data_IF_203310410470
#
_entry.id   IF_203310410470
#
_cell.length_a   1.000
_cell.length_b   1.000
_cell.length_c   1.000
_cell.angle_alpha   90.00
_cell.angle_beta   90.00
_cell.angle_gamma   90.00
#
_symmetry.space_group_name_H-M   'P 1'
#
loop_
_entity.id
_entity.type
_entity.pdbx_description
1 polymer ?
#
# COMPACT_ATOMS: atom_id res chain seq x y z
N UNK A 1 64.01 19.08 -10.68
CA UNK A 1 63.12 19.94 -11.34
C UNK A 1 61.99 19.40 -11.62
N UNK A 2 60.90 19.19 -10.75
CA UNK A 2 59.71 18.38 -11.08
C UNK A 2 58.29 19.57 -11.20
N UNK A 3 57.88 19.91 -12.18
CA UNK A 3 56.53 20.47 -11.96
C UNK A 3 55.38 19.75 -11.52
N UNK A 4 54.28 19.96 -11.10
CA UNK A 4 53.02 19.04 -10.19
C UNK A 4 52.39 20.11 -10.64
N UNK A 5 51.25 19.30 -11.82
CA UNK A 5 50.33 20.57 -11.99
C UNK A 5 48.75 19.77 -11.09
N UNK A 6 48.59 20.83 -10.31
CA UNK A 6 47.42 20.71 -9.64
C UNK A 6 46.26 21.18 -11.00
N UNK A 7 45.50 20.23 -10.73
CA UNK A 7 44.19 20.18 -10.95
C UNK A 7 42.78 20.12 -9.81
N UNK A 8 41.77 20.96 -9.95
CA UNK A 8 40.92 21.29 -8.75
C UNK A 8 39.81 20.46 -8.87
N UNK A 9 39.59 19.56 -7.83
CA UNK A 9 38.48 18.63 -7.52
C UNK A 9 37.48 19.53 -8.11
N UNK A 10 36.84 19.77 -8.78
CA UNK A 10 35.35 20.79 -8.02
C UNK A 10 34.23 18.94 -7.31
N UNK A 11 34.12 19.47 -5.88
CA UNK A 11 33.26 18.35 -5.43
C UNK A 11 31.87 19.33 -5.87
N UNK A 12 31.24 18.55 -6.79
CA UNK A 12 29.82 18.45 -6.77
C UNK A 12 29.37 17.48 -5.68
N UNK A 13 28.83 18.49 -4.91
CA UNK A 13 27.64 17.90 -3.88
C UNK A 13 26.24 17.44 -4.38
N UNK A 14 26.24 15.90 -4.57
CA UNK A 14 25.24 14.97 -4.67
C UNK A 14 24.31 15.41 -3.45
N UNK A 15 23.27 16.01 -3.55
CA UNK A 15 22.11 15.90 -2.61
C UNK A 15 21.39 14.79 -3.06
N UNK A 16 21.54 13.37 -1.61
CA UNK A 16 20.86 12.30 -1.63
C UNK A 16 19.57 13.12 -1.21
N UNK A 17 18.62 12.93 -2.06
CA UNK A 17 17.07 12.79 -1.69
C UNK A 17 16.74 11.54 -1.20
N UNK A 18 16.28 11.42 0.20
CA UNK A 18 16.04 10.69 0.83
C UNK A 18 14.69 9.90 0.48
N UNK A 19 15.50 9.09 -0.72
CA UNK A 19 14.16 8.13 -1.10
C UNK A 19 13.51 7.21 -0.06
N UNK A 20 12.00 7.43 0.33
CA UNK A 20 11.58 6.47 1.54
C UNK A 20 12.19 5.10 1.07
N UNK A 21 12.51 4.27 1.89
CA UNK A 21 13.27 2.49 1.68
C UNK A 21 12.43 1.52 1.10
N UNK A 22 11.13 1.96 0.90
CA UNK A 22 10.23 1.06 -0.30
C UNK A 22 10.71 1.40 -1.29
N UNK A 23 11.27 2.34 -1.88
CA UNK A 23 11.62 2.36 -3.59
C UNK A 23 13.32 1.79 -4.14
N UNK A 24 14.44 1.85 -3.37
CA UNK A 24 15.53 1.20 -3.31
C UNK A 24 15.66 -0.57 -3.77
N UNK A 25 14.60 -1.23 -3.60
CA UNK A 25 14.49 -2.79 -3.44
C UNK A 25 14.35 -3.56 -5.25
N UNK A 26 13.88 -2.57 -6.03
CA UNK A 26 13.94 -3.04 -7.22
C UNK A 26 14.52 -2.75 -8.65
N UNK A 27 15.50 -1.52 -8.30
CA UNK A 27 16.65 -1.23 -9.16
C UNK A 27 17.99 -2.05 -9.07
N UNK A 28 17.92 -3.05 -8.74
CA UNK A 28 19.02 -4.31 -9.09
C UNK A 28 19.49 -5.28 -10.14
N UNK A 29 18.42 -5.22 -11.03
CA UNK A 29 18.65 -6.63 -11.96
C UNK A 29 17.72 -5.63 -13.33
N UNK A 30 18.44 -4.91 -13.98
CA UNK A 30 18.85 -5.37 -15.18
C UNK A 30 20.30 -4.68 -15.50
N UNK A 31 20.89 -5.84 -15.99
CA UNK A 31 21.67 -6.20 -17.17
C UNK A 31 21.93 -7.29 -17.66
N UNK A 32 21.67 -7.58 -19.07
CA UNK A 32 21.72 -8.57 -19.74
C UNK A 32 20.64 -9.29 -20.33
N UNK A 33 20.30 -8.85 -21.59
CA UNK A 33 19.54 -9.35 -22.53
C UNK A 33 20.59 -9.43 -23.62
N UNK A 34 21.04 -10.65 -24.39
CA UNK A 34 21.03 -11.02 -25.98
C UNK A 34 20.38 -10.58 -27.01
N UNK A 35 20.50 -10.02 -27.65
CA UNK A 35 19.99 -9.35 -28.96
C UNK A 35 20.00 -11.04 -29.85
N UNK A 36 19.48 -11.66 -29.81
CA UNK A 36 18.28 -12.70 -31.13
C UNK A 36 17.17 -13.78 -30.71
N UNK A 37 15.97 -13.89 -31.50
CA UNK A 37 15.46 -14.60 -30.96
C UNK A 37 14.70 -14.93 -32.42
N UNK A 38 14.05 -15.74 -32.96
CA UNK A 38 13.81 -16.19 -34.02
C UNK A 38 11.97 -15.69 -34.02
N UNK A 39 11.79 -15.17 -35.41
CA UNK A 39 9.96 -15.16 -35.50
C UNK A 39 9.26 -16.18 -35.27
N UNK A 40 8.30 -16.77 -34.03
CA UNK A 40 7.53 -17.90 -33.74
C UNK A 40 5.92 -17.37 -34.15
N UNK A 41 5.49 -18.10 -35.01
CA UNK A 41 3.73 -17.96 -35.36
C UNK A 41 3.14 -17.73 -34.01
N UNK A 42 2.27 -17.13 -33.89
CA UNK A 42 0.81 -16.56 -32.86
C UNK A 42 -0.12 -16.94 -33.31
N UNK A 43 -0.09 -18.16 -33.50
CA UNK A 43 -1.74 -18.52 -33.62
C UNK A 43 -2.50 -19.91 -33.06
N UNK A 44 -3.22 -19.98 -32.17
CA UNK A 44 -3.56 -20.96 -31.41
C UNK A 44 -2.87 -21.26 -29.69
N UNK A 45 -3.54 -20.48 -29.11
CA UNK A 45 -3.63 -20.60 -27.84
C UNK A 45 -4.33 -20.24 -27.22
N UNK A 46 -5.61 -19.76 -27.06
CA UNK A 46 -6.82 -18.70 -26.23
C UNK A 46 -7.65 -19.54 -25.69
N UNK A 47 -7.40 -19.53 -24.60
CA UNK A 47 -8.91 -20.08 -23.84
C UNK A 47 -8.18 -21.33 -22.29
N UNK A 48 -7.39 -20.43 -21.77
CA UNK A 48 -7.65 -21.21 -20.22
C UNK A 48 -6.88 -19.81 -18.90
N UNK A 49 -8.02 -19.60 -18.29
CA UNK A 49 -7.61 -18.67 -17.01
C UNK A 49 -7.30 -17.46 -17.38
N UNK A 50 -8.12 -16.18 -17.57
CA UNK A 50 -7.84 -15.09 -16.84
C UNK A 50 -7.97 -14.71 -15.42
N UNK A 51 -6.46 -14.28 -15.51
CA UNK A 51 -6.56 -13.42 -13.53
C UNK A 51 -7.67 -12.67 -13.87
N UNK A 52 -7.84 -12.16 -12.44
CA UNK A 52 -8.52 -10.75 -12.58
C UNK A 52 -8.01 -9.49 -12.83
N UNK A 53 -8.69 -8.84 -13.65
CA UNK A 53 -7.66 -7.72 -14.33
C UNK A 53 -7.44 -6.83 -13.23
N UNK A 54 -7.75 -6.23 -12.14
CA UNK A 54 -7.65 -5.80 -10.82
C UNK A 54 -6.15 -5.71 -10.44
N UNK A 55 -5.27 -6.87 -10.14
CA UNK A 55 -3.79 -7.70 -9.80
C UNK A 55 -2.77 -7.03 -10.47
N UNK A 56 -3.35 -7.01 -12.00
CA UNK A 56 -2.31 -6.77 -12.71
C UNK A 56 -2.10 -5.04 -13.39
N UNK A 57 -3.11 -4.43 -13.03
CA UNK A 57 -2.89 -3.57 -12.43
C UNK A 57 -2.61 -1.99 -11.83
N UNK A 58 -2.38 -2.75 -10.69
CA UNK A 58 -1.62 -2.27 -9.74
C UNK A 58 -0.38 -1.99 -9.67
N UNK A 59 0.07 -3.40 -9.98
CA UNK A 59 1.75 -3.44 -10.06
C UNK A 59 2.55 -2.63 -11.18
N UNK A 60 1.80 -3.14 -12.63
CA UNK A 60 1.90 -2.37 -13.60
C UNK A 60 2.26 -0.76 -14.01
N UNK A 61 1.05 0.05 -12.57
CA UNK A 61 1.39 1.09 -12.35
C UNK A 61 2.54 1.24 -11.57
N UNK A 62 2.87 0.67 -10.60
CA UNK A 62 4.31 0.99 -9.65
C UNK A 62 5.34 1.07 -10.66
N UNK A 63 5.33 -0.49 -11.23
CA UNK A 63 6.53 -0.47 -12.74
C UNK A 63 6.48 0.38 -13.46
N UNK A 64 5.39 0.94 -14.04
CA UNK A 64 5.58 2.45 -14.66
C UNK A 64 6.13 3.31 -14.28
N UNK A 65 5.77 4.12 -12.69
CA UNK A 65 5.98 5.00 -12.15
C UNK A 65 7.52 4.77 -12.13
N UNK A 66 7.97 3.34 -11.69
CA UNK A 66 9.38 3.48 -11.58
C UNK A 66 10.68 3.61 -13.11
N UNK A 67 9.50 3.59 -14.23
CA UNK A 67 10.78 3.62 -15.14
C UNK A 67 10.57 5.52 -15.96
N UNK A 68 9.40 5.61 -15.77
CA UNK A 68 9.16 7.55 -16.62
C UNK A 68 9.64 8.67 -15.17
N UNK A 69 10.04 8.35 -14.39
CA UNK A 69 10.70 9.27 -13.72
C UNK A 69 12.02 10.47 -13.88
N UNK A 70 12.69 9.26 -14.89
CA UNK A 70 13.75 10.21 -15.56
C UNK A 70 13.94 11.56 -16.49
N UNK A 71 12.89 11.92 -17.01
CA UNK A 71 13.39 12.91 -17.47
C UNK A 71 12.37 13.91 -17.46
N UNK A 72 12.68 15.36 -17.45
CA UNK A 72 12.01 16.47 -17.35
C UNK A 72 12.47 17.37 -16.75
N UNK A 73 13.79 18.25 -16.24
CA UNK A 73 13.71 19.48 -15.91
C UNK A 73 14.09 20.29 -16.54
N UNK A 74 13.18 21.36 -17.22
CA UNK A 74 12.92 22.36 -18.17
C UNK A 74 12.38 23.55 -18.08
N UNK A 75 12.86 24.69 -17.52
CA UNK A 75 12.65 26.08 -16.70
C UNK A 75 11.39 26.80 -17.58
N UNK A 76 11.19 27.80 -16.78
CA UNK A 76 10.26 28.58 -17.67
C UNK A 76 9.46 29.40 -16.54
N UNK A 77 10.00 30.46 -15.99
CA UNK A 77 9.07 31.66 -15.29
C UNK A 77 8.49 32.41 -16.28
N UNK A 78 7.05 32.97 -16.03
CA UNK A 78 6.50 34.28 -16.88
C UNK A 78 5.16 34.34 -16.20
N UNK A 79 5.22 34.74 -15.10
CA UNK A 79 4.05 36.08 -14.53
C UNK A 79 2.78 36.45 -15.44
N UNK A 80 1.83 36.04 -14.39
CA UNK A 80 0.64 37.36 -14.13
C UNK A 80 -0.42 37.70 -15.07
N UNK A 81 -1.49 37.67 -14.79
CA UNK A 81 -2.65 38.23 -14.93
C UNK A 81 -3.51 38.71 -16.28
N UNK A 82 -4.64 37.29 -16.43
CA UNK A 82 -5.60 37.94 -17.34
C UNK A 82 -7.15 37.76 -16.26
N UNK A 83 -7.79 39.23 -15.92
CA UNK A 83 -8.67 38.72 -15.36
C UNK A 83 -9.79 38.59 -16.44
N UNK A 84 -11.35 38.22 -15.85
CA UNK A 84 -12.09 38.11 -16.88
C UNK A 84 -12.85 37.79 -17.94
N UNK A 85 -13.48 37.13 -18.21
CA UNK A 85 -14.50 36.43 -18.80
C UNK A 85 -15.40 35.15 -19.11
N UNK A 86 -16.19 34.78 -18.17
CA UNK A 86 -17.32 34.02 -19.13
C UNK A 86 -16.91 31.93 -18.68
N UNK A 87 -17.64 31.91 -17.89
CA UNK A 87 -17.54 30.10 -18.02
C UNK A 87 -17.40 29.67 -16.82
N UNK A 88 -18.14 29.89 -15.84
CA UNK A 88 -18.17 29.21 -14.31
C UNK A 88 -18.64 27.38 -14.85
N UNK A 89 -17.53 26.78 -14.77
CA UNK A 89 -17.60 25.27 -14.19
C UNK A 89 -17.94 25.50 -12.94
N UNK A 90 -18.92 26.16 -11.86
CA UNK A 90 -19.03 25.54 -10.28
C UNK A 90 -18.45 24.16 -10.04
N UNK A 91 -17.09 24.60 -9.59
CA UNK A 91 -16.81 23.60 -8.69
C UNK A 91 -17.67 23.50 -7.40
N UNK A 92 -17.89 22.38 -7.37
CA UNK A 92 -19.12 21.59 -6.82
C UNK A 92 -18.80 21.53 -5.33
N UNK A 93 -18.31 22.31 -4.57
CA UNK A 93 -17.85 22.70 -3.05
C UNK A 93 -18.58 23.80 -2.77
N UNK A 94 -19.87 23.46 -1.77
CA UNK A 94 -20.73 24.61 -1.61
C UNK A 94 -20.19 25.73 -0.99
N UNK A 95 -20.44 26.63 -1.29
CA UNK A 95 -19.71 28.17 -0.86
C UNK A 95 -20.05 28.96 -0.01
N UNK A 96 -20.26 27.77 1.06
CA UNK A 96 -20.06 28.31 3.01
C UNK A 96 -20.29 26.82 3.29
N UNK A 97 -19.31 25.68 2.82
CA UNK A 97 -19.02 24.69 3.98
C UNK A 97 -17.89 24.84 4.69
N UNK A 98 -18.74 24.71 6.05
CA UNK A 98 -17.12 24.73 7.39
C UNK A 98 -16.04 23.75 6.71
N UNK A 99 -14.58 24.80 7.18
CA UNK A 99 -13.39 24.48 6.51
C UNK A 99 -12.31 24.55 7.91
N UNK A 100 -11.34 23.49 8.38
CA UNK A 100 -10.29 23.70 8.60
C UNK A 100 -9.24 23.06 8.03
N UNK A 101 -7.96 23.70 9.13
CA UNK A 101 -6.70 22.97 8.69
C UNK A 101 -6.16 21.66 9.21
N UNK A 102 -6.11 20.42 8.14
CA UNK A 102 -5.40 19.66 8.54
C UNK A 102 -3.87 19.53 8.44
N UNK A 103 -3.08 19.46 9.75
CA UNK A 103 -1.99 19.53 9.12
C UNK A 103 -1.02 18.04 9.46
N UNK A 104 -0.41 17.59 8.59
CA UNK A 104 0.61 16.47 8.34
C UNK A 104 1.61 17.06 8.15
N UNK A 105 2.82 16.92 9.37
CA UNK A 105 4.32 17.21 9.01
C UNK A 105 4.18 19.05 8.99
N UNK A 106 4.84 19.58 7.93
CA UNK A 106 5.42 20.79 7.44
C UNK A 106 3.66 21.29 6.52
N UNK A 107 3.38 20.18 5.95
CA UNK A 107 1.65 20.67 5.18
C UNK A 107 0.65 20.70 6.00
N UNK A 108 0.03 21.58 5.33
CA UNK A 108 -1.38 22.27 5.59
C UNK A 108 -2.53 22.31 4.63
N UNK A 109 -3.59 21.72 4.95
CA UNK A 109 -4.41 20.94 4.07
C UNK A 109 -6.02 22.29 3.99
N UNK A 110 -6.37 22.23 3.65
CA UNK A 110 -7.61 22.69 3.81
C UNK A 110 -8.64 21.96 3.49
N UNK A 111 -9.91 21.36 4.23
CA UNK A 111 -10.64 20.01 4.30
C UNK A 111 -11.83 20.53 4.89
N UNK A 112 -12.94 20.20 4.22
CA UNK A 112 -14.07 20.28 4.83
C UNK A 112 -14.48 19.72 5.78
N UNK A 113 -15.00 20.27 7.12
CA UNK A 113 -15.51 20.02 8.50
C UNK A 113 -16.60 18.70 8.46
N UNK A 114 -17.24 18.89 7.37
CA UNK A 114 -18.47 17.84 7.04
C UNK A 114 -18.25 17.43 5.80
N UNK A 115 -17.43 16.73 5.27
CA UNK A 115 -17.85 16.23 4.35
C UNK A 115 -19.17 15.74 3.34
N UNK A 116 -19.65 15.48 2.24
CA UNK A 116 -21.09 14.94 2.06
C UNK A 116 -20.80 13.66 0.92
N UNK A 117 -19.79 14.18 0.68
CA UNK A 117 -19.17 13.24 -0.97
C UNK A 117 -17.84 12.65 -1.19
N UNK A 118 -17.53 11.54 -0.29
CA UNK A 118 -16.31 11.49 0.04
C UNK A 118 -16.18 10.86 -1.09
N UNK A 119 -15.21 10.73 -1.89
CA UNK A 119 -14.83 9.73 -2.95
C UNK A 119 -12.99 9.38 -2.33
N UNK A 120 -13.02 7.87 -1.83
CA UNK A 120 -11.97 7.05 -1.86
C UNK A 120 -10.52 6.69 -2.94
N UNK A 121 -9.57 7.27 -3.23
CA UNK A 121 -8.63 7.14 -4.41
C UNK A 121 -7.96 5.76 -4.42
N UNK A 122 -7.96 5.49 -2.82
CA UNK A 122 -7.29 4.33 -3.05
C UNK A 122 -7.82 3.01 -2.38
N UNK A 123 -7.53 1.68 -2.30
CA UNK A 123 -8.72 0.82 -2.02
C UNK A 123 -8.18 0.26 -0.71
N UNK A 124 -7.38 0.94 -0.15
CA UNK A 124 -6.92 0.24 1.46
C UNK A 124 -6.70 1.57 2.23
N UNK A 125 -5.90 2.56 2.09
CA UNK A 125 -5.57 3.19 3.22
C UNK A 125 -6.51 4.68 3.23
N UNK A 126 -7.02 4.91 1.95
CA UNK A 126 -8.00 6.29 2.19
C UNK A 126 -9.33 5.50 2.21
N UNK A 127 -9.85 4.35 1.66
CA UNK A 127 -10.93 3.89 1.93
C UNK A 127 -11.07 3.74 3.17
N UNK A 128 -10.31 2.45 4.12
CA UNK A 128 -10.43 2.20 5.39
C UNK A 128 -10.69 3.50 6.53
N UNK A 129 -9.41 4.51 6.27
CA UNK A 129 -9.27 5.20 7.13
C UNK A 129 -10.86 6.67 6.79
N UNK A 130 -11.40 6.68 5.60
CA UNK A 130 -12.64 7.69 5.50
C UNK A 130 -13.46 6.38 6.30
N UNK A 131 -14.27 5.87 5.86
CA UNK A 131 -14.53 4.60 6.96
C UNK A 131 -14.94 4.99 8.33
N UNK A 132 -13.37 4.71 8.70
CA UNK A 132 -13.05 4.92 10.44
C UNK A 132 -13.58 5.89 10.72
N UNK A 133 -13.30 7.39 9.76
CA UNK A 133 -13.70 8.36 10.05
C UNK A 133 -14.84 8.78 10.56
N UNK A 134 -15.83 7.87 9.49
CA UNK A 134 -17.20 7.90 9.76
C UNK A 134 -17.83 8.87 8.68
N UNK A 135 -16.69 9.37 7.25
CA UNK A 135 -17.00 9.73 6.35
C UNK A 135 -18.28 9.14 5.18
N UNK A 136 -18.72 10.07 4.72
CA UNK A 136 -20.10 9.58 3.96
C UNK A 136 -19.65 8.93 2.52
N UNK A 137 -18.78 7.88 2.33
CA UNK A 137 -17.80 7.30 1.19
C UNK A 137 -18.93 7.20 0.31
N UNK A 138 -18.55 7.54 -0.91
CA UNK A 138 -20.36 7.15 -1.87
C UNK A 138 -19.11 6.30 -3.41
N UNK A 139 -17.86 6.85 -3.11
CA UNK A 139 -17.07 5.56 -3.63
C UNK A 139 -15.79 5.41 -4.07
N UNK A 140 -15.54 4.16 -4.23
CA UNK A 140 -13.92 3.45 -4.24
C UNK A 140 -13.67 2.86 -5.07
N UNK A 141 -12.19 2.79 -5.14
CA UNK A 141 -11.87 1.95 -6.17
C UNK A 141 -12.45 0.29 -6.35
N UNK A 142 -12.68 -0.09 -7.68
CA UNK A 142 -13.55 -1.65 -7.97
C UNK A 142 -12.33 -2.37 -7.29
N UNK A 143 -11.01 -2.47 -7.14
CA UNK A 143 -10.06 -3.29 -6.28
C UNK A 143 -9.74 -3.38 -4.47
N UNK A 144 -11.05 -2.92 -4.10
CA UNK A 144 -11.00 -2.59 -2.88
C UNK A 144 -11.58 -4.09 -2.07
N UNK A 145 -10.85 -4.49 -0.81
CA UNK A 145 -10.95 -5.68 -0.24
C UNK A 145 -12.45 -5.84 0.50
N UNK A 146 -13.14 -7.21 0.10
CA UNK A 146 -14.83 -7.46 0.65
C UNK A 146 -14.84 -6.40 2.17
N UNK A 147 -14.17 -6.86 3.10
CA UNK A 147 -14.36 -6.66 4.26
C UNK A 147 -14.83 -4.76 4.64
N UNK A 148 -13.74 -4.08 3.62
CA UNK A 148 -14.10 -2.68 3.27
C UNK A 148 -15.41 -2.27 2.83
N UNK A 149 -15.94 -3.08 1.91
CA UNK A 149 -16.20 -3.05 0.63
C UNK A 149 -18.24 -3.28 1.74
N UNK A 150 -18.25 -3.95 2.35
CA UNK A 150 -19.04 -4.61 3.31
C UNK A 150 -20.11 -3.12 4.06
N UNK A 151 -18.90 -2.12 4.66
CA UNK A 151 -18.78 -1.03 5.91
C UNK A 151 -19.77 -0.01 4.85
N UNK A 152 -19.39 0.04 3.28
CA UNK A 152 -20.34 1.19 2.42
C UNK A 152 -20.86 0.64 1.16
N UNK A 153 -22.38 0.05 2.30
CA UNK A 153 -22.38 -0.81 0.87
C UNK A 153 -23.45 0.13 0.01
N UNK A 154 -23.85 1.26 0.40
CA UNK A 154 -24.34 2.25 -0.72
C UNK A 154 -23.37 2.48 -1.79
N UNK A 155 -22.34 2.79 -1.61
CA UNK A 155 -21.02 3.38 -2.45
C UNK A 155 -20.98 2.53 -3.50
N UNK A 156 -20.41 3.52 -4.67
CA UNK A 156 -20.37 2.63 -5.65
C UNK A 156 -18.57 2.08 -5.91
N UNK A 157 -18.06 1.15 -6.83
CA UNK A 157 -16.96 0.80 -7.05
C UNK A 157 -16.66 1.48 -8.58
N UNK A 158 -15.65 2.11 -8.42
CA UNK A 158 -15.30 3.01 -9.49
C UNK A 158 -13.78 2.76 -10.08
N UNK A 159 -13.35 2.53 -11.52
CA UNK A 159 -11.98 2.07 -12.39
C UNK A 159 -11.55 4.01 -11.81
N UNK A 160 -10.59 3.63 -11.15
CA UNK A 160 -9.90 5.37 -10.95
C UNK A 160 -8.90 5.06 -11.85
N UNK A 161 -8.39 3.86 -12.73
CA UNK A 161 -7.51 4.32 -13.36
C UNK A 161 -7.95 3.94 -14.96
N UNK A 162 -7.90 3.89 -15.93
CA UNK A 162 -8.46 3.68 -17.06
C UNK A 162 -7.46 2.16 -17.86
N UNK A 163 -7.78 1.32 -18.05
CA UNK A 163 -7.38 0.01 -18.17
C UNK A 163 -5.87 0.48 -19.25
N UNK A 164 -4.86 -0.01 -18.75
CA UNK A 164 -3.03 0.42 -18.72
C UNK A 164 -2.93 1.86 -18.95
N UNK A 165 -3.40 2.70 -18.21
CA UNK A 165 -3.21 3.92 -17.74
C UNK A 165 -2.30 3.66 -16.46
N UNK A 166 -1.54 4.56 -16.34
CA UNK A 166 -0.17 4.98 -15.45
C UNK A 166 -1.42 5.98 -14.06
N UNK A 167 -2.29 6.78 -15.18
CA UNK A 167 -2.39 8.33 -14.49
C UNK A 167 -4.38 7.98 -13.93
N UNK A 168 -4.38 8.64 -12.95
CA UNK A 168 -5.86 8.51 -12.84
C UNK A 168 -7.02 9.37 -13.63
N UNK A 169 -7.87 8.90 -13.65
CA UNK A 169 -8.81 9.29 -15.28
C UNK A 169 -9.23 10.35 -14.22
N UNK A 170 -8.86 11.48 -14.24
CA UNK A 170 -9.35 13.13 -13.48
C UNK A 170 -10.65 13.11 -14.58
N UNK A 171 -10.87 13.41 -15.54
CA UNK A 171 -12.19 13.72 -16.09
C UNK A 171 -13.23 12.38 -15.46
N UNK A 172 -13.09 11.82 -15.25
CA UNK A 172 -14.05 10.58 -14.51
C UNK A 172 -14.44 10.75 -13.22
N UNK A 173 -12.73 11.12 -12.65
CA UNK A 173 -12.90 11.79 -11.37
C UNK A 173 -13.90 12.69 -10.94
N UNK A 174 -13.78 13.81 -12.00
CA UNK A 174 -14.48 15.27 -11.28
C UNK A 174 -15.99 14.76 -11.66
N UNK A 175 -16.47 13.96 -12.55
CA UNK A 175 -18.08 13.75 -12.61
C UNK A 175 -18.62 13.10 -11.39
N UNK A 176 -17.48 12.56 -10.59
CA UNK A 176 -18.09 11.98 -9.16
C UNK A 176 -19.03 12.73 -8.16
N UNK A 177 -18.60 14.55 -8.34
CA UNK A 177 -19.20 15.19 -7.64
C UNK A 177 -18.46 15.65 -6.10
N UNK A 178 -17.27 15.04 -6.04
CA UNK A 178 -16.61 14.63 -4.30
C UNK A 178 -16.30 16.56 -4.26
N UNK A 179 -17.09 16.61 -3.03
CA UNK A 179 -16.50 17.51 -2.12
C UNK A 179 -15.22 17.10 -1.48
N UNK A 180 -14.58 15.83 -0.92
CA UNK A 180 -13.28 15.50 -0.62
C UNK A 180 -12.80 14.26 -1.16
N UNK A 181 -11.59 14.24 -1.67
CA UNK A 181 -11.11 13.53 -2.58
C UNK A 181 -9.63 12.40 -1.05
N UNK A 182 -9.64 11.30 -1.09
CA UNK A 182 -8.99 10.18 0.17
C UNK A 182 -8.19 9.63 -0.45
N UNK A 183 -7.04 9.54 -0.27
CA UNK A 183 -6.15 8.55 -1.01
C UNK A 183 -4.46 8.42 -0.10
N UNK A 184 -3.69 7.46 0.06
CA UNK A 184 -2.78 7.03 0.93
C UNK A 184 -1.86 8.08 0.38
N UNK A 185 -1.08 8.60 1.75
CA UNK A 185 -0.33 9.51 2.08
C UNK A 185 1.30 8.79 1.19
N UNK A 186 1.45 7.78 1.03
CA UNK A 186 2.62 7.35 0.35
C UNK A 186 2.73 8.26 -1.44
N UNK A 187 1.27 7.48 -1.79
CA UNK A 187 0.98 8.34 -3.27
C UNK A 187 0.76 9.49 -3.01
N UNK A 188 0.31 10.96 -2.17
CA UNK A 188 0.64 11.56 -2.64
C UNK A 188 2.06 12.50 -2.47
N UNK A 189 2.99 11.82 -1.78
CA UNK A 189 4.30 11.87 -1.20
C UNK A 189 5.42 12.45 -2.66
N UNK A 190 4.66 11.11 -3.47
CA UNK A 190 5.39 10.63 -4.99
C UNK A 190 4.64 11.70 -5.76
N UNK A 191 4.11 12.28 -5.30
CA UNK A 191 3.58 13.05 -6.87
C UNK A 191 3.06 12.60 -7.85
N UNK A 192 2.48 10.97 -7.55
CA UNK A 192 2.85 10.46 -8.84
C UNK A 192 0.99 10.71 -9.67
N UNK A 193 0.26 10.52 -8.65
CA UNK A 193 -0.89 10.93 -9.79
C UNK A 193 -1.54 12.39 -9.63
N UNK A 194 -0.36 13.05 -10.03
CA UNK A 194 -1.05 14.25 -10.40
C UNK A 194 -1.78 15.26 -9.58
N UNK A 195 -0.96 15.07 -8.49
CA UNK A 195 -1.70 16.02 -7.02
C UNK A 195 -2.38 17.11 -7.41
N UNK A 196 -1.35 18.31 -8.43
CA UNK A 196 -2.50 19.78 -8.68
C UNK A 196 -3.45 19.44 -9.54
N UNK A 197 -4.05 18.12 -10.20
CA UNK A 197 -5.07 17.96 -10.88
C UNK A 197 -6.29 17.59 -10.04
N UNK A 198 -5.84 17.00 -8.88
CA UNK A 198 -6.89 15.73 -7.93
C UNK A 198 -7.63 17.79 -7.13
N UNK A 199 -6.40 18.39 -6.86
CA UNK A 199 -6.80 19.61 -5.92
C UNK A 199 -7.40 20.58 -7.20
N UNK A 200 -7.59 20.57 -8.09
CA UNK A 200 -8.78 21.35 -8.95
C UNK A 200 -10.02 20.82 -8.87
N UNK A 201 -10.09 19.23 -8.49
CA UNK A 201 -11.45 18.67 -8.43
C UNK A 201 -12.13 18.73 -7.50
N UNK A 202 -11.20 18.86 -6.29
CA UNK A 202 -11.62 19.06 -4.90
C UNK A 202 -10.50 18.82 -4.19
N UNK A 203 -10.72 19.31 -2.20
CA UNK A 203 -9.93 19.03 -1.70
C UNK A 203 -9.70 17.82 -1.46
N UNK A 204 -8.08 17.97 -1.04
CA UNK A 204 -7.46 16.43 -0.86
C UNK A 204 -6.25 16.18 0.62
N UNK A 205 -7.20 15.23 1.20
CA UNK A 205 -6.81 14.35 2.27
C UNK A 205 -5.90 13.05 2.14
N UNK A 206 -4.51 13.11 2.08
CA UNK A 206 -3.81 11.91 2.29
C UNK A 206 -3.76 11.59 3.68
N UNK A 207 -4.11 10.43 3.65
CA UNK A 207 -3.95 9.64 4.82
C UNK A 207 -2.93 7.94 5.07
N UNK A 208 -2.86 8.06 6.45
CA UNK A 208 -2.54 6.70 6.34
C UNK A 208 -0.75 6.08 6.50
N UNK A 209 -0.14 5.57 6.38
CA UNK A 209 1.32 5.26 6.15
C UNK A 209 0.91 3.42 6.30
N UNK A 210 1.53 3.18 4.63
CA UNK A 210 1.40 2.12 4.37
C UNK A 210 2.79 0.92 5.25
N UNK A 211 2.31 -0.41 5.17
CA UNK A 211 2.38 -1.28 5.89
C UNK A 211 3.34 -1.37 7.24
N UNK A 212 3.14 0.06 8.04
CA UNK A 212 3.23 0.21 9.46
C UNK A 212 2.94 -0.75 10.26
N UNK A 213 3.82 -1.35 11.10
CA UNK A 213 3.51 -1.86 12.23
C UNK A 213 2.86 -0.74 13.58
N UNK A 214 3.00 0.42 13.72
CA UNK A 214 2.82 1.35 14.53
C UNK A 214 1.03 1.80 13.87
N UNK A 215 0.47 1.16 13.09
CA UNK A 215 -0.52 1.25 12.64
C UNK A 215 -2.06 1.83 13.57
N UNK A 216 -1.80 1.44 14.80
CA UNK A 216 -2.44 1.82 15.96
C UNK A 216 -2.50 3.12 16.12
N UNK A 217 -1.38 3.80 16.31
CA UNK A 217 -1.17 5.26 16.41
C UNK A 217 -0.84 6.19 14.96
N UNK A 218 -1.30 5.80 14.08
CA UNK A 218 -1.11 6.16 12.63
C UNK A 218 -2.92 7.09 12.27
N UNK A 219 -3.25 5.43 12.69
CA UNK A 219 -4.93 5.34 13.02
C UNK A 219 -5.48 6.56 13.69
N UNK A 220 -4.35 6.89 15.03
CA UNK A 220 -5.22 7.25 16.22
C UNK A 220 -4.52 8.77 15.93
N UNK A 221 -3.67 9.04 15.33
CA UNK A 221 -3.44 10.40 14.95
C UNK A 221 -4.40 10.90 14.01
N UNK A 222 -4.12 10.23 13.04
CA UNK A 222 -5.13 10.61 12.02
C UNK A 222 -6.87 11.36 12.37
N UNK A 223 -7.49 10.36 13.05
CA UNK A 223 -8.98 10.32 13.46
C UNK A 223 -9.02 11.36 14.55
N UNK A 224 -7.82 11.75 15.60
CA UNK A 224 -7.59 12.78 16.45
C UNK A 224 -6.89 14.50 15.61
N UNK A 225 -6.43 14.00 14.72
CA UNK A 225 -6.13 15.19 13.60
C UNK A 225 -7.48 15.83 13.03
N UNK A 226 -8.68 14.76 12.62
CA UNK A 226 -9.86 15.46 12.20
C UNK A 226 -10.90 16.24 12.85
N UNK A 227 -10.19 15.71 14.49
CA UNK A 227 -11.64 16.30 15.52
C UNK A 227 -12.44 14.86 16.39
N UNK A 228 -11.80 13.56 15.46
CA UNK A 228 -12.50 12.82 16.10
C UNK A 228 -11.97 11.51 17.18
N UNK A 229 -11.22 12.23 18.19
CA UNK A 229 -10.52 11.24 19.10
C UNK A 229 -11.20 10.05 19.90
N UNK A 230 -12.70 10.12 20.02
CA UNK A 230 -13.59 9.68 20.69
C UNK A 230 -13.76 8.45 19.72
N UNK A 231 -13.72 8.88 18.72
CA UNK A 231 -14.20 7.48 17.45
C UNK A 231 -13.04 6.96 17.84
N UNK A 232 -11.80 7.22 17.68
CA UNK A 232 -10.09 6.23 17.56
C UNK A 232 -10.42 5.71 19.04
N UNK A 233 -10.74 6.00 19.92
CA UNK A 233 -10.64 5.20 21.49
C UNK A 233 -11.84 4.38 21.08
N UNK A 234 -12.92 4.03 21.12
CA UNK A 234 -14.00 2.87 20.22
C UNK A 234 -13.69 2.15 19.50
N UNK A 235 -13.20 2.53 18.47
CA UNK A 235 -12.46 1.58 17.38
C UNK A 235 -11.35 0.20 17.70
N UNK A 236 -10.31 1.36 18.47
CA UNK A 236 -8.62 0.66 19.18
C UNK A 236 -9.35 -0.32 20.48
N UNK A 237 -10.86 0.43 20.61
CA UNK A 237 -11.33 -1.01 22.50
C UNK A 237 -11.95 -1.70 21.43
N UNK A 238 -13.17 -2.01 20.28
CA UNK A 238 -13.53 -2.97 19.60
C UNK A 238 -12.48 -3.79 19.29
N UNK A 239 -11.04 -3.54 18.31
CA UNK A 239 -10.58 -3.98 18.34
C UNK A 239 -9.89 -5.07 19.29
N UNK A 240 -9.04 -4.26 20.35
CA UNK A 240 -8.82 -4.73 21.72
C UNK A 240 -9.80 -6.03 22.40
N UNK A 241 -11.16 -5.86 22.19
CA UNK A 241 -11.89 -6.91 22.61
C UNK A 241 -12.17 -7.99 21.82
N UNK A 242 -11.98 -7.40 20.19
CA UNK A 242 -11.88 -8.71 19.69
C UNK A 242 -10.69 -9.33 19.65
N UNK A 243 -9.97 -9.30 19.73
CA UNK A 243 -8.43 -9.67 19.94
C UNK A 243 -8.16 -10.80 21.40
N UNK A 244 -9.39 -10.00 22.59
CA UNK A 244 -9.38 -10.80 23.55
C UNK A 244 -9.72 -12.06 23.72
N UNK A 245 -11.01 -12.09 22.69
CA UNK A 245 -11.58 -12.75 22.49
C UNK A 245 -11.06 -14.13 21.63
N UNK A 246 -10.17 -13.76 20.75
CA UNK A 246 -9.89 -14.74 19.61
C UNK A 246 -8.57 -15.78 20.51
N UNK A 247 -7.67 -14.49 20.86
CA UNK A 247 -6.40 -14.90 21.82
C UNK A 247 -6.12 -16.25 22.44
N UNK A 248 -7.24 -16.12 23.38
CA UNK A 248 -7.41 -17.03 24.21
C UNK A 248 -7.55 -18.84 23.63
N UNK A 249 -8.32 -18.92 22.10
CA UNK A 249 -8.62 -19.80 21.23
C UNK A 249 -6.99 -20.47 20.75
N UNK A 250 -6.21 -19.63 20.37
CA UNK A 250 -4.61 -19.76 19.68
C UNK A 250 -3.42 -19.65 20.67
N UNK A 251 -3.66 -19.26 21.52
CA UNK A 251 -2.48 -19.02 22.21
C UNK A 251 -1.98 -21.05 22.62
N UNK A 252 -2.58 -21.62 23.05
CA UNK A 252 -2.41 -22.94 23.29
C UNK A 252 -1.55 -23.75 22.21
N UNK A 253 -1.87 -23.29 21.32
CA UNK A 253 -1.93 -24.05 20.10
C UNK A 253 -0.40 -23.47 19.68
N UNK A 254 -0.12 -21.45 19.95
CA UNK A 254 1.34 -21.22 19.26
C UNK A 254 2.31 -21.44 20.22
N UNK A 255 2.02 -21.66 21.64
CA UNK A 255 3.00 -21.27 22.69
C UNK A 255 3.74 -22.18 22.51
N UNK A 256 5.11 -21.67 22.34
CA UNK A 256 7.11 -22.06 22.24
C UNK A 256 7.20 -21.77 20.76
N UNK A 257 5.92 -21.47 19.95
CA UNK A 257 6.02 -21.49 18.38
C UNK A 257 6.11 -20.60 17.95
N UNK A 258 6.90 -20.11 16.30
CA UNK A 258 7.16 -18.62 16.00
C UNK A 258 6.41 -19.12 14.43
N UNK A 259 5.94 -18.00 14.16
CA UNK A 259 5.38 -17.77 13.09
C UNK A 259 6.50 -16.64 11.96
N UNK A 260 6.49 -16.57 10.61
CA UNK A 260 7.08 -15.65 9.81
C UNK A 260 5.71 -15.43 8.72
N UNK A 261 6.18 -14.14 8.12
CA UNK A 261 4.89 -13.61 7.14
C UNK A 261 5.97 -13.77 5.72
N UNK A 262 5.65 -14.32 4.77
CA UNK A 262 6.15 -14.10 3.19
C UNK A 262 5.43 -13.77 2.15
N UNK A 263 6.34 -13.87 1.23
CA UNK A 263 5.56 -13.33 -0.06
C UNK A 263 6.64 -13.79 -1.12
N UNK A 264 6.14 -14.44 -2.51
CA UNK A 264 7.14 -14.88 -3.31
C UNK A 264 7.67 -13.51 -4.45
N UNK A 265 8.75 -13.03 -4.94
CA UNK A 265 9.13 -11.91 -5.52
C UNK A 265 9.68 -12.63 -7.02
N UNK A 266 9.16 -12.79 -7.31
CA UNK A 266 10.28 -14.06 -8.51
C UNK A 266 10.67 -15.15 -8.34
N UNK A 267 11.84 -15.25 -8.27
CA UNK A 267 13.23 -16.04 -7.58
C UNK A 267 13.42 -16.11 -6.48
N UNK A 268 13.16 -14.92 -5.56
CA UNK A 268 13.14 -14.62 -4.24
C UNK A 268 12.22 -14.81 -2.79
N UNK A 269 12.14 -14.57 -2.13
CA UNK A 269 11.10 -14.47 -0.65
C UNK A 269 11.48 -13.19 -0.50
N UNK A 270 10.32 -12.29 0.05
CA UNK A 270 10.26 -11.41 0.76
C UNK A 270 9.89 -12.29 2.42
N UNK A 271 10.66 -11.36 3.04
CA UNK A 271 10.61 -12.52 4.79
C UNK A 271 9.91 -10.81 5.32
N UNK A 272 8.84 -10.92 5.85
CA UNK A 272 8.35 -9.34 6.78
C UNK A 272 8.74 -9.97 8.01
N UNK A 273 9.50 -8.82 8.38
CA UNK A 273 9.79 -9.01 10.22
C UNK A 273 9.20 -7.59 11.46
N UNK A 274 8.95 -6.35 10.50
CA UNK A 274 8.11 -5.56 11.32
C UNK A 274 7.29 -4.58 10.39
N UNK A 275 5.88 -5.01 10.80
CA UNK A 275 4.54 -4.61 9.35
C UNK A 275 3.47 -4.45 10.61
N UNK A 276 2.33 -4.22 9.52
CA UNK A 276 1.27 -4.25 9.84
C UNK A 276 0.57 -5.76 10.43
N UNK A 277 1.40 -6.80 9.46
CA UNK A 277 0.73 -8.41 9.77
C UNK A 277 1.82 -8.56 11.12
N UNK A 278 2.81 -8.75 11.17
CA UNK A 278 3.10 -8.98 12.34
C UNK A 278 2.83 -8.33 13.66
N UNK A 279 2.08 -7.00 13.99
CA UNK A 279 1.93 -6.31 14.52
C UNK A 279 0.96 -6.90 15.20
N UNK A 280 -0.17 -7.42 14.52
CA UNK A 280 -1.52 -8.03 14.58
C UNK A 280 -0.81 -9.48 15.04
N UNK A 281 -0.14 -10.08 14.54
CA UNK A 281 -0.21 -11.48 14.72
C UNK A 281 0.81 -11.39 16.47
N UNK A 282 1.51 -10.71 16.54
CA UNK A 282 1.44 -10.15 18.16
C UNK A 282 0.58 -9.86 19.56
N UNK A 283 -0.29 -9.09 18.58
CA UNK A 283 -1.62 -8.98 19.45
C UNK A 283 -1.97 -10.04 19.94
N UNK A 284 -2.05 -11.54 18.97
CA UNK A 284 -2.58 -12.18 19.59
C UNK A 284 -1.52 -13.47 20.30
N UNK A 285 -0.62 -12.99 20.69
CA UNK A 285 0.26 -13.77 21.22
C UNK A 285 1.10 -14.08 20.62
N UNK A 286 1.63 -14.65 19.36
CA UNK A 286 2.49 -15.06 18.39
C UNK A 286 3.66 -14.42 18.65
N UNK A 287 5.08 -15.48 18.45
CA UNK A 287 6.11 -14.58 18.86
C UNK A 287 6.33 -14.99 16.74
N UNK A 288 6.91 -13.71 16.72
CA UNK A 288 7.27 -13.33 14.86
C UNK A 288 8.56 -13.22 15.16
N UNK A 289 8.94 -14.51 13.62
CA UNK A 289 10.47 -14.98 14.04
C UNK A 289 10.82 -13.46 12.82
N UNK A 290 11.82 -12.93 13.44
CA UNK A 290 12.78 -11.82 12.89
C UNK A 290 14.11 -11.91 13.16
N UNK A 291 14.96 -11.52 12.29
CA UNK A 291 16.33 -11.35 12.65
C UNK A 291 16.67 -10.00 13.14
N UNK A 292 16.06 -8.85 13.12
CA UNK A 292 16.30 -7.28 12.96
C UNK A 292 15.35 -6.38 12.87
N UNK A 293 15.49 -4.88 12.77
CA UNK A 293 14.36 -3.89 12.66
C UNK A 293 13.83 -3.94 11.41
N UNK A 294 14.69 -4.50 10.41
CA UNK A 294 13.97 -4.33 9.07
C UNK A 294 12.56 -4.50 9.00
N UNK A 295 12.03 -3.55 7.63
CA UNK A 295 10.28 -4.08 7.51
C UNK A 295 10.52 -5.42 7.26
N UNK A 296 11.36 -6.08 5.88
CA UNK A 296 11.07 -6.73 5.22
C UNK A 296 12.66 -7.33 5.24
N UNK A 297 13.24 -8.73 4.71
CA UNK A 297 14.87 -8.83 4.02
C UNK A 297 14.59 -10.06 2.71
N UNK A 298 15.01 -9.93 2.07
CA UNK A 298 14.76 -10.51 0.45
C UNK A 298 15.73 -11.89 0.95
N UNK A 299 15.08 -12.53 0.46
CA UNK A 299 15.88 -14.43 0.51
C UNK A 299 16.03 -14.36 -1.09
N UNK A 300 17.17 -15.16 -1.57
CA UNK A 300 17.28 -15.97 -2.47
C UNK A 300 17.10 -17.63 -1.78
N UNK A 301 17.19 -18.35 -2.76
CA UNK A 301 17.03 -19.99 -2.55
C UNK A 301 17.67 -20.57 -1.52
N UNK A 302 19.37 -19.98 -1.51
CA UNK A 302 20.41 -20.31 -0.50
C UNK A 302 20.08 -19.82 1.02
N UNK A 303 19.24 -19.13 0.87
CA UNK A 303 18.96 -18.46 2.50
C UNK A 303 18.13 -19.18 2.87
N UNK A 304 17.07 -19.81 2.53
CA UNK A 304 15.83 -19.79 3.23
C UNK A 304 15.96 -20.81 4.17
N UNK A 305 16.72 -21.26 4.81
CA UNK A 305 17.30 -21.88 5.92
C UNK A 305 17.17 -20.40 6.89
N UNK A 306 17.01 -19.43 6.95
CA UNK A 306 16.83 -18.32 7.61
C UNK A 306 15.70 -18.54 8.60
N UNK A 307 14.82 -19.45 7.42
CA UNK A 307 13.14 -19.52 8.17
C UNK A 307 12.93 -20.89 9.14
N UNK A 308 14.26 -21.79 8.82
CA UNK A 308 14.33 -22.89 9.44
C UNK A 308 13.36 -22.62 10.99
N UNK A 309 13.20 -21.64 12.08
CA UNK A 309 12.72 -21.54 12.97
C UNK A 309 11.34 -21.18 13.40
N UNK A 310 10.77 -20.72 11.90
CA UNK A 310 9.75 -20.65 11.60
C UNK A 310 8.52 -22.32 11.95
N UNK A 311 7.82 -22.42 12.65
CA UNK A 311 7.07 -23.77 13.21
C UNK A 311 5.61 -23.67 12.17
N UNK A 312 5.25 -22.13 12.17
CA UNK A 312 4.27 -22.10 10.88
C UNK A 312 4.70 -20.70 9.34
N UNK A 313 4.82 -20.81 8.54
CA UNK A 313 4.65 -19.42 7.91
C UNK A 313 3.09 -18.92 6.79
N UNK A 314 2.95 -17.91 7.32
CA UNK A 314 1.84 -17.36 6.38
C UNK A 314 2.64 -16.67 5.32
N UNK A 315 1.91 -17.51 4.23
CA UNK A 315 2.52 -17.06 2.69
C UNK A 315 1.38 -16.49 1.72
N UNK A 316 1.66 -15.26 1.47
CA UNK A 316 0.95 -13.83 0.19
C UNK A 316 0.61 -14.95 -0.89
N UNK A 317 -0.84 -14.89 -0.70
CA UNK A 317 -1.60 -15.81 -1.74
C UNK A 317 -1.30 -15.50 -3.09
N UNK A 318 -0.92 -14.00 -3.37
CA UNK A 318 -0.41 -13.89 -4.56
C UNK A 318 0.37 -14.83 -5.79
N UNK A 319 1.24 -14.76 -4.68
CA UNK A 319 2.69 -16.03 -4.54
C UNK A 319 2.73 -17.58 -4.81
N UNK A 320 1.46 -17.87 -4.11
CA UNK A 320 1.42 -19.22 -4.31
C UNK A 320 1.67 -19.97 -5.39
N UNK A 321 1.59 -19.23 -6.57
CA UNK A 321 1.73 -19.81 -7.88
C UNK A 321 3.02 -20.07 -7.98
N UNK A 322 4.35 -19.18 -7.31
CA UNK A 322 5.21 -19.09 -7.47
C UNK A 322 5.98 -20.07 -7.39
N UNK A 323 7.05 -20.63 -8.52
CA UNK A 323 8.13 -21.47 -8.46
C UNK A 323 9.04 -21.27 -7.08
N UNK A 324 9.51 -20.64 -6.72
CA UNK A 324 10.11 -20.84 -5.31
C UNK A 324 9.42 -21.30 -4.67
N UNK A 325 8.29 -21.51 -4.03
CA UNK A 325 7.43 -22.28 -2.95
C UNK A 325 7.44 -24.01 -3.62
N UNK A 326 7.83 -24.39 -4.80
CA UNK A 326 7.94 -25.93 -5.43
C UNK A 326 9.84 -26.17 -5.52
N UNK A 327 10.09 -24.88 -4.86
CA UNK A 327 12.09 -25.03 -4.98
C UNK A 327 12.27 -26.57 -4.10
N UNK A 328 13.59 -27.21 -4.18
CA UNK A 328 13.79 -28.07 -3.30
C UNK A 328 14.24 -27.50 -2.00
N UNK A 329 14.76 -26.42 -1.87
CA UNK A 329 15.08 -25.44 -0.76
C UNK A 329 14.51 -25.21 -0.14
N UNK A 330 13.02 -24.56 -0.35
CA UNK A 330 11.55 -24.13 0.36
C UNK A 330 11.32 -25.77 0.63
N UNK A 331 11.22 -26.82 -0.03
CA UNK A 331 10.77 -27.84 0.25
C UNK A 331 11.17 -28.86 1.85
N UNK A 332 12.62 -28.30 2.12
CA UNK A 332 13.45 -28.81 2.91
C UNK A 332 12.93 -27.83 5.07
N UNK A 333 12.03 -26.87 4.65
CA UNK A 333 12.14 -26.08 5.57
C UNK A 333 10.85 -26.83 6.55
N UNK A 334 10.87 -26.52 7.89
CA UNK A 334 10.12 -27.52 8.36
C UNK A 334 8.83 -27.69 8.53
N UNK A 335 8.68 -25.78 8.60
CA UNK A 335 6.92 -25.77 8.22
C UNK A 335 6.67 -26.39 6.96
N UNK A 336 7.21 -26.07 5.76
CA UNK A 336 6.60 -26.44 4.62
C UNK A 336 6.50 -28.80 4.42
N UNK A 337 7.70 -29.26 5.30
CA UNK A 337 7.52 -30.57 5.76
C UNK A 337 5.83 -30.72 6.53
N UNK A 338 5.73 -29.89 7.09
CA UNK A 338 4.79 -30.31 8.72
C UNK A 338 3.30 -29.89 7.71
N UNK A 339 3.48 -29.13 6.20
CA UNK A 339 2.15 -28.56 5.77
C UNK A 339 1.87 -27.21 6.77
N UNK A 340 2.33 -26.76 7.14
CA UNK A 340 2.05 -25.90 8.00
C UNK A 340 2.46 -24.14 7.38
N UNK A 341 2.64 -24.39 6.05
CA UNK A 341 2.68 -22.90 5.14
C UNK A 341 0.81 -22.46 4.37
N UNK A 342 0.74 -21.67 5.32
CA UNK A 342 -0.61 -20.78 5.26
C UNK A 342 -0.94 -19.77 4.09
N UNK A 343 -1.91 -20.25 3.26
CA UNK A 343 -2.11 -19.04 2.32
C UNK A 343 -2.65 -18.01 2.77
N UNK A 344 -2.34 -16.63 2.84
CA UNK A 344 -3.39 -15.53 3.45
C UNK A 344 -3.52 -14.38 2.00
N UNK A 345 -4.64 -13.76 2.18
CA UNK A 345 -5.09 -12.92 1.33
C UNK A 345 -3.87 -11.30 1.41
N UNK A 346 -3.91 -10.96 -0.18
CA UNK A 346 -3.08 -10.31 0.06
C UNK A 346 -3.73 -8.83 0.03
N UNK A 347 -5.37 -8.38 0.22
CA UNK A 347 -5.55 -7.43 0.64
C UNK A 347 -5.98 -7.39 2.38
N UNK A 348 -5.61 -8.15 2.77
CA UNK A 348 -5.24 -7.65 4.10
C UNK A 348 -3.93 -7.82 5.23
N UNK A 349 -2.89 -7.27 4.13
CA UNK A 349 -1.49 -7.42 4.22
C UNK A 349 -0.94 -6.37 4.96
N UNK A 350 -2.21 -5.04 4.88
CA UNK A 350 -1.81 -3.74 5.41
C UNK A 350 -3.39 -2.97 5.47
N UNK A 351 -3.45 -2.11 6.49
CA UNK A 351 -4.45 -1.48 7.30
C UNK A 351 -4.60 -0.86 8.65
N UNK A 352 -5.48 -0.94 8.79
CA UNK A 352 -6.18 -0.33 10.10
C UNK A 352 -6.93 -1.39 10.76
N UNK A 353 -7.61 -0.91 11.71
CA UNK A 353 -8.87 -2.03 12.84
C UNK A 353 -9.95 -2.75 12.27
N UNK A 354 -10.19 -2.58 10.84
CA UNK A 354 -11.01 -3.26 10.56
C UNK A 354 -10.64 -4.53 9.73
N UNK A 355 -9.65 -4.21 8.80
CA UNK A 355 -8.45 -4.43 8.36
C UNK A 355 -7.77 -5.82 9.31
N UNK A 356 -7.43 -5.39 10.51
CA UNK A 356 -6.52 -6.11 11.59
C UNK A 356 -8.08 -7.17 11.83
N UNK A 357 -8.94 -6.36 12.49
CA UNK A 357 -9.86 -7.64 12.68
C UNK A 357 -9.98 -8.55 12.02
N UNK A 358 -10.23 -8.41 10.57
CA UNK A 358 -10.55 -9.96 9.75
C UNK A 358 -8.83 -10.82 9.36
N UNK A 359 -7.59 -10.24 9.48
CA UNK A 359 -6.48 -10.66 9.88
C UNK A 359 -6.62 -11.67 11.11
N UNK A 360 -7.03 -11.10 12.39
CA UNK A 360 -6.71 -11.44 13.15
C UNK A 360 -7.99 -13.14 12.96
N UNK A 361 -8.74 -12.82 12.61
CA UNK A 361 -9.41 -13.96 12.33
C UNK A 361 -9.12 -14.89 11.92
N UNK A 362 -8.22 -14.59 10.31
CA UNK A 362 -7.27 -15.46 9.42
C UNK A 362 -6.43 -16.20 9.96
N UNK A 363 -5.21 -15.44 10.68
CA UNK A 363 -4.21 -16.25 11.48
C UNK A 363 -4.84 -17.03 12.89
N UNK A 364 -5.75 -16.76 13.34
CA UNK A 364 -6.70 -17.88 14.63
C UNK A 364 -7.08 -18.97 13.30
N UNK A 365 -8.22 -18.93 12.09
CA UNK A 365 -8.10 -20.16 11.19
C UNK A 365 -7.23 -20.66 10.66
N UNK A 366 -6.20 -20.45 10.67
CA UNK A 366 -4.80 -20.80 9.92
C UNK A 366 -4.18 -21.70 10.75
N UNK A 367 -4.12 -21.51 12.35
CA UNK A 367 -3.06 -22.23 12.79
C UNK A 367 -3.73 -22.93 13.46
N UNK A 368 -5.15 -23.13 13.70
CA UNK A 368 -6.63 -23.96 13.44
C UNK A 368 -6.43 -25.55 12.82
N UNK A 369 -6.05 -25.13 11.19
CA UNK A 369 -5.84 -26.48 10.02
C UNK A 369 -4.37 -27.28 10.79
#
# INVERSE_FOLDING_TARGET
MGCELDLPVTRTTLSVLACSPYFLAFAGAVSAFPKTAPKANLTSMTRLLSPSTTDRDYWAIVDNLTRRGFFGVGAGVAAAAFLAACGSTESSTPENAETFEFTRGDEKLIIPTDPQNVVALDPRDGLELSILAGYPVTAYPTGAAEHLRREVPDATGVEIFAEGASDPNFEYISTLGADLLVLSAGWWDTGSYGNDRMQQIAPVLPVGKDFTPEWRKVMSDFLTGIGRSDRAEEVLAEYDAHVAQVRPTVEPLMAGKKVAFVAAAEDQIAWFQNDFRTAVAEDLGFEVLREGPDLRVMLGSEQFNRLEEADVIFALDRSASGSVYTSPTWQRLPAAQAGRVIPFDYYKAAGYALTAKVLVDDLAAGVKR
#
